data_IF_108493277257
#
_entry.id   IF_108493277257
#
_cell.length_a   1.000
_cell.length_b   1.000
_cell.length_c   1.000
_cell.angle_alpha   90.00
_cell.angle_beta   90.00
_cell.angle_gamma   90.00
#
_symmetry.space_group_name_H-M   'P 1'
#
loop_
_entity.id
_entity.type
_entity.pdbx_description
1 polymer ?
#
# COMPACT_ATOMS: atom_id res chain seq x y z
N UNK A 1 -8.64 -9.55 -9.55
CA UNK A 1 -7.97 -8.66 -9.21
C UNK A 1 -7.37 -8.10 -8.93
N UNK A 2 -7.50 -8.55 -7.56
CA UNK A 2 -6.50 -9.10 -6.51
C UNK A 2 -5.48 -9.84 -6.69
N UNK A 3 -6.34 -10.82 -6.92
CA UNK A 3 -5.57 -12.16 -7.75
C UNK A 3 -4.37 -11.52 -8.51
N UNK A 4 -4.65 -11.20 -9.75
CA UNK A 4 -3.52 -10.44 -10.78
C UNK A 4 -2.73 -9.43 -10.22
N UNK A 5 -2.98 -8.74 -9.00
CA UNK A 5 -1.91 -7.91 -8.80
C UNK A 5 -0.91 -8.62 -7.17
N UNK A 6 -0.83 -9.53 -6.92
CA UNK A 6 -0.49 -10.12 -6.09
C UNK A 6 0.61 -11.75 -6.47
N UNK A 7 0.10 -11.74 -7.99
CA UNK A 7 0.86 -12.91 -8.46
C UNK A 7 2.18 -12.45 -9.17
N UNK A 8 3.41 -13.14 -8.36
CA UNK A 8 4.34 -12.66 -8.73
C UNK A 8 4.51 -13.58 -10.17
N UNK A 9 4.59 -14.49 -10.48
CA UNK A 9 4.32 -15.13 -11.61
C UNK A 9 4.18 -13.95 -13.07
N UNK A 10 3.48 -13.12 -12.86
CA UNK A 10 3.07 -12.51 -13.69
C UNK A 10 4.18 -11.09 -13.91
N UNK A 11 4.16 -10.34 -15.08
CA UNK A 11 4.78 -9.32 -14.69
C UNK A 11 4.49 -8.02 -14.25
N UNK A 12 5.25 -7.45 -13.43
CA UNK A 12 5.51 -6.36 -12.03
C UNK A 12 4.18 -4.80 -13.44
N UNK A 13 4.05 -4.64 -14.47
CA UNK A 13 3.58 -3.87 -15.06
C UNK A 13 1.64 -4.38 -15.37
N UNK A 14 1.97 -5.88 -15.56
CA UNK A 14 0.18 -6.43 -15.01
C UNK A 14 -0.22 -6.13 -13.53
N UNK A 15 0.58 -6.55 -12.72
CA UNK A 15 0.42 -6.14 -11.34
C UNK A 15 -0.46 -4.54 -11.08
N UNK A 16 0.59 -4.05 -11.59
CA UNK A 16 0.52 -2.66 -11.65
C UNK A 16 -1.35 -1.85 -11.95
N UNK A 17 -1.32 -2.44 -13.69
CA UNK A 17 -2.89 -2.01 -13.97
C UNK A 17 -4.00 -2.88 -13.14
N UNK A 18 -3.37 -4.32 -12.60
CA UNK A 18 -4.88 -4.22 -11.39
C UNK A 18 -5.01 -3.42 -10.61
N UNK A 19 -4.05 -2.78 -9.85
CA UNK A 19 -4.36 -1.81 -9.18
C UNK A 19 -4.47 -0.63 -9.45
N UNK A 20 -3.89 -0.34 -10.62
CA UNK A 20 -4.83 0.82 -11.09
C UNK A 20 -6.05 0.51 -10.93
N UNK A 21 -6.49 -0.12 -12.04
CA UNK A 21 -8.23 -0.28 -12.21
C UNK A 21 -8.82 -0.59 -10.73
N UNK A 22 -8.95 -1.17 -9.54
CA UNK A 22 -9.02 -0.99 -8.17
C UNK A 22 -9.66 0.52 -7.70
N UNK A 23 -8.23 0.80 -7.96
CA UNK A 23 -8.03 2.41 -7.47
C UNK A 23 -9.34 3.30 -8.11
N UNK A 24 -9.13 3.47 -9.30
CA UNK A 24 -9.88 3.97 -10.45
C UNK A 24 -11.66 3.63 -10.36
N UNK A 25 -11.77 2.41 -9.90
CA UNK A 25 -12.98 1.94 -9.07
C UNK A 25 -13.52 2.68 -7.81
N UNK A 26 -12.35 2.98 -6.82
CA UNK A 26 -12.32 3.68 -5.73
C UNK A 26 -12.65 5.08 -5.71
N UNK A 27 -11.74 5.79 -6.64
CA UNK A 27 -11.97 7.20 -6.88
C UNK A 27 -13.79 7.44 -7.78
N UNK A 28 -14.01 6.33 -8.49
CA UNK A 28 -15.46 6.77 -8.89
C UNK A 28 -16.65 6.23 -8.41
N UNK A 29 -16.36 5.54 -7.32
CA UNK A 29 -17.68 5.69 -6.37
C UNK A 29 -18.60 6.42 -5.65
N UNK A 30 -18.48 7.20 -6.11
CA UNK A 30 -19.85 8.14 -5.74
C UNK A 30 -20.63 8.38 -6.79
N UNK A 31 -20.38 7.92 -7.83
CA UNK A 31 -20.84 7.91 -9.06
C UNK A 31 -21.92 6.92 -9.37
N UNK A 32 -21.54 5.67 -8.40
CA UNK A 32 -21.95 3.87 -7.84
C UNK A 32 -22.84 3.50 -6.86
N UNK A 33 -23.60 4.28 -6.43
CA UNK A 33 -23.50 4.07 -4.88
C UNK A 33 -24.34 2.52 -4.79
N UNK A 34 -24.90 2.46 -5.30
CA UNK A 34 -25.50 0.78 -5.17
C UNK A 34 -24.34 -0.31 -5.43
N UNK A 35 -23.01 0.07 -5.47
CA UNK A 35 -21.85 -0.94 -5.46
C UNK A 35 -20.97 -0.76 -4.10
N UNK A 36 -21.46 0.07 -3.28
CA UNK A 36 -20.58 0.77 -2.08
C UNK A 36 -21.01 -0.68 -1.02
N UNK A 37 -21.46 -1.57 -0.46
CA UNK A 37 -21.80 -2.77 0.05
C UNK A 37 -20.19 -3.60 -0.02
N UNK A 38 -20.43 -3.95 -1.81
CA UNK A 38 -19.19 -5.03 -2.16
C UNK A 38 -18.05 -4.06 -1.93
N UNK A 39 -17.83 -2.73 -2.42
CA UNK A 39 -16.47 -1.74 -2.36
C UNK A 39 -16.06 -2.22 -0.72
N UNK A 40 -16.62 -2.08 0.57
CA UNK A 40 -16.26 -2.32 1.70
C UNK A 40 -14.72 -3.29 2.02
N UNK A 41 -15.32 -4.44 1.18
CA UNK A 41 -14.03 -5.41 1.12
C UNK A 41 -13.40 -5.06 -0.06
N UNK A 42 -13.54 -4.64 -0.84
CA UNK A 42 -12.47 -4.28 -1.78
C UNK A 42 -11.04 -3.09 -1.20
N UNK A 43 -12.22 -2.39 -0.26
CA UNK A 43 -11.41 -1.22 0.12
C UNK A 43 -10.40 -1.69 1.06
N UNK A 44 -10.89 -3.31 1.93
CA UNK A 44 -9.89 -3.43 3.02
C UNK A 44 -8.66 -4.20 2.11
N UNK A 45 -9.35 -5.02 1.27
CA UNK A 45 -7.92 -6.13 0.66
C UNK A 45 -6.94 -5.21 -0.22
N UNK A 46 -7.58 -3.90 -0.91
CA UNK A 46 -7.02 -2.91 -2.06
C UNK A 46 -5.87 -2.26 -0.57
N UNK A 47 -5.92 -1.88 0.46
CA UNK A 47 -5.21 -1.55 0.95
C UNK A 47 -3.90 -2.27 1.76
N UNK A 48 -4.79 -3.59 1.96
CA UNK A 48 -3.75 -4.89 2.13
C UNK A 48 -2.37 -5.20 0.94
N UNK A 49 -2.78 -5.26 -0.20
CA UNK A 49 -2.11 -5.26 -1.21
C UNK A 49 -1.24 -4.22 -1.79
N UNK A 50 -1.77 -2.60 -1.06
CA UNK A 50 -0.71 -1.58 -1.20
C UNK A 50 -0.20 -1.76 0.07
N UNK A 51 -0.29 -2.13 1.29
CA UNK A 51 0.74 -2.27 2.23
C UNK A 51 1.81 -3.18 1.66
N UNK A 52 1.67 -4.92 1.12
CA UNK A 52 2.74 -5.48 0.56
C UNK A 52 3.69 -4.75 -0.24
N UNK A 53 3.01 -4.01 -1.27
CA UNK A 53 4.27 -3.16 -2.07
C UNK A 53 5.02 -2.37 -1.92
N UNK A 54 4.39 -1.61 -0.30
CA UNK A 54 5.60 -0.87 0.61
C UNK A 54 6.70 -2.08 1.36
N UNK A 55 6.17 -3.20 1.42
CA UNK A 55 7.23 -3.87 2.30
C UNK A 55 8.23 -4.38 1.07
N UNK A 56 7.61 -3.70 -0.09
CA UNK A 56 9.26 -4.18 -0.99
C UNK A 56 10.08 -3.61 -1.11
N UNK A 57 11.07 -3.92 -0.35
CA UNK A 57 12.34 -3.13 -0.23
C UNK A 57 13.22 -3.96 0.34
N UNK A 58 14.66 -3.67 -0.46
CA UNK A 58 15.57 -4.54 -0.49
C UNK A 58 16.52 -4.01 1.06
N UNK A 59 17.12 -5.02 1.92
CA UNK A 59 18.20 -4.79 3.06
C UNK A 59 19.71 -4.81 2.12
N UNK A 60 19.59 -3.25 1.96
CA UNK A 60 20.83 -2.91 1.11
C UNK A 60 22.23 -2.73 2.53
N UNK A 61 22.92 -3.48 2.71
CA UNK A 61 24.02 -2.91 3.64
C UNK A 61 24.71 -1.29 4.01
N UNK A 62 24.69 -1.02 2.53
CA UNK A 62 24.83 0.70 2.76
C UNK A 62 24.26 1.32 3.64
N UNK A 63 22.58 1.10 3.71
CA UNK A 63 21.83 1.89 4.49
C UNK A 63 21.65 2.15 5.67
N UNK A 64 22.56 0.66 6.69
CA UNK A 64 23.35 1.15 7.92
C UNK A 64 24.56 2.52 8.55
N UNK A 65 25.06 2.68 7.13
CA UNK A 65 26.17 3.46 6.82
C UNK A 65 25.91 4.68 6.40
N UNK A 66 24.98 4.97 5.87
CA UNK A 66 24.45 5.84 5.06
C UNK A 66 24.41 7.59 5.71
N UNK A 67 25.40 8.48 5.67
CA UNK A 67 24.98 9.54 6.34
C UNK A 67 24.67 10.65 5.20
N UNK A 68 24.08 10.45 3.98
CA UNK A 68 22.89 11.07 3.37
C UNK A 68 20.95 11.07 3.94
N UNK A 69 20.97 11.51 4.64
CA UNK A 69 19.24 11.46 5.02
C UNK A 69 18.32 11.17 3.80
N UNK A 70 17.31 9.85 3.24
CA UNK A 70 16.76 9.91 2.29
C UNK A 70 17.22 9.40 0.95
N UNK A 71 17.97 8.71 0.88
CA UNK A 71 18.82 8.34 -0.44
C UNK A 71 18.52 7.47 -1.05
N UNK A 72 17.24 6.87 -0.50
CA UNK A 72 16.69 5.93 -1.33
C UNK A 72 17.71 4.68 -1.91
N UNK A 73 18.53 4.81 -0.69
CA UNK A 73 18.93 2.81 -1.18
C UNK A 73 17.81 1.92 -0.64
N UNK A 74 18.23 0.37 -1.60
CA UNK A 74 17.20 -0.25 -0.87
C UNK A 74 15.66 0.13 -1.35
N UNK A 75 15.27 1.08 -2.09
CA UNK A 75 13.89 1.19 -2.46
C UNK A 75 13.47 0.14 -3.84
N UNK A 76 12.67 0.00 -4.24
CA UNK A 76 12.35 -0.50 -5.21
C UNK A 76 11.23 -0.01 -5.94
N UNK A 77 10.95 0.01 -7.12
CA UNK A 77 9.65 0.53 -8.02
C UNK A 77 8.40 0.49 -7.43
N UNK A 78 8.44 -0.93 -7.19
CA UNK A 78 7.10 -1.44 -6.26
C UNK A 78 7.04 -0.51 -5.30
N UNK A 79 7.66 -0.21 -4.21
CA UNK A 79 7.42 0.65 -3.21
C UNK A 79 7.00 1.88 -3.31
N UNK A 80 8.02 2.86 -4.32
CA UNK A 80 7.60 4.14 -5.30
C UNK A 80 6.20 3.97 -5.67
N UNK A 81 5.31 3.08 -6.47
CA UNK A 81 4.57 2.63 -7.33
C UNK A 81 3.60 2.98 -5.73
N UNK A 82 3.82 1.57 -5.00
CA UNK A 82 2.97 1.42 -4.03
C UNK A 82 2.27 2.54 -3.03
N UNK A 83 3.61 3.34 -2.91
CA UNK A 83 3.23 4.76 -2.24
C UNK A 83 2.19 5.75 -2.56
N UNK A 84 2.68 5.69 -4.24
CA UNK A 84 1.98 7.08 -4.97
C UNK A 84 0.25 6.74 -5.09
N UNK A 85 0.07 5.11 -5.26
CA UNK A 85 -1.22 4.72 -4.91
C UNK A 85 -1.63 4.50 -3.55
N UNK A 86 -1.09 4.73 -2.89
CA UNK A 86 -1.92 4.48 -1.40
C UNK A 86 -1.74 5.86 -0.84
N UNK A 87 -1.57 7.20 -1.54
CA UNK A 87 -1.48 7.85 -0.90
C UNK A 87 -3.00 8.52 -2.17
N UNK A 88 -2.78 8.25 -3.41
CA UNK A 88 -4.21 8.74 -4.21
C UNK A 88 -5.43 7.79 -3.63
N UNK A 89 -5.11 6.53 -3.14
CA UNK A 89 -6.33 5.75 -2.64
C UNK A 89 -6.85 6.58 -0.94
N UNK A 90 -6.06 6.99 -0.61
CA UNK A 90 -6.31 7.77 0.78
C UNK A 90 -7.22 9.24 0.64
N UNK A 91 -6.59 9.81 -0.35
CA UNK A 91 -7.44 10.74 -0.70
C UNK A 91 -8.86 10.41 -1.43
N UNK A 92 -9.03 9.58 -2.19
CA UNK A 92 -10.13 9.04 -2.33
C UNK A 92 -11.02 8.67 -1.55
N UNK A 93 -10.77 7.82 -0.43
CA UNK A 93 -11.76 6.94 0.51
C UNK A 93 -11.81 8.20 1.75
N UNK A 94 -10.69 9.34 1.89
CA UNK A 94 -10.65 9.72 3.13
C UNK A 94 -10.67 9.58 3.73
N UNK A 95 -9.91 10.21 5.17
CA UNK A 95 -8.86 9.72 6.59
C UNK A 95 -9.72 9.02 7.00
N UNK A 96 -11.38 9.44 8.09
CA UNK A 96 -11.50 8.76 8.54
C UNK A 96 -12.14 6.68 8.27
N UNK A 97 -12.25 6.77 6.39
CA UNK A 97 -12.38 5.33 6.42
C UNK A 97 -11.26 4.67 6.46
N UNK A 98 -9.87 5.23 6.14
CA UNK A 98 -8.32 4.95 5.98
C UNK A 98 -8.08 4.48 7.51
N UNK A 99 -8.49 5.50 8.25
CA UNK A 99 -7.95 5.29 9.70
C UNK A 99 -8.26 4.14 10.51
N UNK A 100 -9.79 3.92 10.01
CA UNK A 100 -10.45 2.70 10.15
C UNK A 100 -9.77 1.03 10.13
N UNK A 101 -9.47 1.43 8.67
CA UNK A 101 -9.23 0.12 7.75
C UNK A 101 -7.63 -0.34 8.35
N UNK A 102 -6.96 1.37 8.42
CA UNK A 102 -5.17 0.46 9.14
C UNK A 102 -5.75 0.54 10.38
N UNK A 103 -6.35 1.22 11.63
CA UNK A 103 -6.24 0.63 12.95
C UNK A 103 -6.72 -1.03 12.75
N UNK A 104 -7.14 -1.37 12.15
CA UNK A 104 -7.92 -3.23 12.21
C UNK A 104 -7.13 -3.85 11.29
N UNK A 105 -5.90 -3.25 10.44
CA UNK A 105 -5.42 -4.27 9.65
C UNK A 105 -3.89 -4.03 10.61
N UNK A 106 -3.27 -3.23 10.79
CA UNK A 106 -1.84 -2.55 11.76
C UNK A 106 -1.47 -3.62 12.70
N UNK A 107 -2.53 -3.56 13.17
CA UNK A 107 -2.12 -4.42 15.13
C UNK A 107 -1.52 -6.13 14.06
N UNK A 108 -1.88 -6.85 12.83
CA UNK A 108 -1.54 -7.71 12.55
C UNK A 108 -0.17 -7.57 11.85
N UNK A 109 -0.07 -6.33 11.52
CA UNK A 109 1.59 -6.20 10.98
C UNK A 109 2.76 -5.64 12.08
N UNK A 110 2.33 -5.20 13.01
CA UNK A 110 2.86 -4.26 14.28
C UNK A 110 3.62 -5.52 15.44
N UNK A 111 2.78 -6.85 14.87
CA UNK A 111 2.78 -8.45 15.81
C UNK A 111 4.19 -8.90 14.43
N UNK A 112 4.40 -8.71 13.63
CA UNK A 112 5.12 -9.40 12.75
C UNK A 112 6.93 -8.56 13.53
N UNK A 113 7.74 -9.48 13.37
CA UNK A 113 9.31 -9.33 14.45
C UNK A 113 9.91 -8.94 12.95
N UNK A 114 9.62 -8.31 12.21
CA UNK A 114 10.22 -7.85 10.62
C UNK A 114 10.65 -6.85 11.27
N UNK A 115 11.55 -6.11 11.79
CA UNK A 115 11.64 -4.51 11.92
C UNK A 115 11.64 -3.56 10.92
N UNK A 116 11.68 -4.30 9.75
CA UNK A 116 11.68 -3.56 8.35
C UNK A 116 9.75 -2.89 8.50
N UNK A 117 9.20 -3.86 8.69
CA UNK A 117 7.42 -3.20 8.84
C UNK A 117 7.14 -2.75 9.43
N UNK A 118 7.91 -1.90 10.86
CA UNK A 118 7.79 -1.42 11.45
C UNK A 118 8.09 0.32 11.62
N UNK A 119 9.65 0.18 10.66
CA UNK A 119 9.94 1.67 10.69
C UNK A 119 9.09 2.56 9.54
N UNK A 120 8.61 1.78 8.71
CA UNK A 120 7.97 2.65 7.60
C UNK A 120 6.43 3.38 8.04
N UNK A 121 5.94 2.15 9.00
CA UNK A 121 4.04 2.64 9.34
C UNK A 121 4.64 3.65 10.50
N UNK A 122 5.52 3.79 11.35
CA UNK A 122 5.77 4.82 12.14
C UNK A 122 6.10 6.16 11.82
N UNK A 123 6.52 6.19 10.52
CA UNK A 123 7.33 7.24 9.69
C UNK A 123 5.58 8.00 9.11
N UNK A 124 4.66 7.30 8.58
CA UNK A 124 4.02 7.54 7.89
C UNK A 124 2.53 8.22 8.72
N UNK A 125 2.44 7.47 9.51
CA UNK A 125 1.09 8.28 10.71
C UNK A 125 1.36 9.56 11.57
N UNK A 126 2.36 10.02 11.76
CA UNK A 126 2.84 11.04 12.65
C UNK A 126 2.98 12.70 11.63
N UNK A 127 2.30 12.27 10.26
CA UNK A 127 2.14 13.91 9.37
C UNK A 127 0.44 13.98 9.00
#
# INVERSE_FOLDING_TARGET
>A
MFDIAEDKSLEERTRHLAIEFVLALVEAREKAPGMMKKLSLFTTTCFAVLLNLLLDIKDEPSWHSSEIWNDQVGVTDNYIYGRECLGQFSKALGGKTIALIALGQLDAYLIVPEWEKRHELSLHFLR
#
